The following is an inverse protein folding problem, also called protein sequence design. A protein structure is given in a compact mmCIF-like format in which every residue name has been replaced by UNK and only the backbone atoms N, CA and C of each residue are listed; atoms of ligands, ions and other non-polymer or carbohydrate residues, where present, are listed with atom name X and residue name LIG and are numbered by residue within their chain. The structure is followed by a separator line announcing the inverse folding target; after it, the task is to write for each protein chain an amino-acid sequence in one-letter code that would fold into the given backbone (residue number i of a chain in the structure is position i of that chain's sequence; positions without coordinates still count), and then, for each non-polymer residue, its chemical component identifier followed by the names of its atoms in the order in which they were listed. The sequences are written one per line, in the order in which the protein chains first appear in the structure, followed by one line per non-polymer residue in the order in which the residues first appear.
data_IF_356153316881
#
_entry.id   IF_356153316881
#
_cell.length_a   1.000
_cell.length_b   1.000
_cell.length_c   1.000
_cell.angle_alpha   90.00
_cell.angle_beta   90.00
_cell.angle_gamma   90.00
#
_symmetry.space_group_name_H-M   'P 1'
#
loop_
_entity.id
_entity.type
_entity.pdbx_description
1 polymer ?
#
# COMPACT_ATOMS: atom_id res chain seq x y z
N UNK A 1 2.92 -51.28 0.29
CA UNK A 1 4.09 -50.13 -0.08
C UNK A 1 4.21 -49.17 -0.14
N UNK A 2 4.31 -48.36 0.84
CA UNK A 2 4.13 -46.71 -0.04
C UNK A 2 5.49 -46.02 -1.10
N UNK A 3 4.16 -45.74 -2.62
CA UNK A 3 5.20 -45.04 -3.18
C UNK A 3 5.94 -44.12 -3.09
N UNK A 4 6.08 -44.03 -2.32
CA UNK A 4 7.04 -42.75 -1.91
C UNK A 4 8.52 -42.86 -1.66
N UNK A 5 9.91 -42.29 -1.50
CA UNK A 5 11.06 -42.71 -1.01
C UNK A 5 11.22 -42.83 0.23
N UNK A 6 11.89 -43.93 1.01
CA UNK A 6 11.77 -43.35 2.61
C UNK A 6 12.36 -42.30 3.08
N UNK A 7 11.79 -41.84 4.37
CA UNK A 7 12.65 -40.49 4.39
C UNK A 7 12.78 -40.98 6.14
N UNK A 8 14.06 -39.84 6.85
CA UNK A 8 14.95 -40.51 7.81
C UNK A 8 13.98 -39.65 8.72
N UNK A 9 13.09 -40.48 9.61
CA UNK A 9 12.47 -39.80 10.93
C UNK A 9 13.27 -38.82 11.71
N UNK A 10 12.29 -37.54 12.12
CA UNK A 10 13.27 -36.40 12.85
C UNK A 10 12.71 -36.28 13.80
N UNK A 11 12.91 -37.05 14.90
CA UNK A 11 11.94 -36.50 16.30
C UNK A 11 12.90 -35.05 16.83
N UNK A 12 11.74 -34.41 17.15
CA UNK A 12 12.13 -33.40 17.92
C UNK A 12 12.36 -33.20 19.42
N UNK A 13 13.36 -33.32 20.06
CA UNK A 13 13.41 -32.96 21.81
C UNK A 13 12.05 -32.71 22.45
N UNK A 14 11.92 -33.43 23.48
CA UNK A 14 10.18 -32.91 24.59
C UNK A 14 10.64 -31.01 24.62
N UNK A 15 11.24 -30.27 24.79
CA UNK A 15 11.12 -29.19 25.02
C UNK A 15 10.83 -28.17 23.75
N UNK A 16 12.17 -28.54 22.71
CA UNK A 16 11.59 -28.02 21.53
C UNK A 16 9.72 -28.57 20.64
N UNK A 17 9.40 -29.40 21.06
CA UNK A 17 8.08 -30.22 20.79
C UNK A 17 6.78 -29.25 21.56
N UNK A 18 7.12 -28.79 23.08
CA UNK A 18 6.48 -28.34 24.03
C UNK A 18 6.33 -26.87 23.39
N UNK A 19 7.83 -26.33 23.22
CA UNK A 19 7.62 -24.91 22.68
C UNK A 19 7.27 -24.51 21.39
N UNK A 20 6.99 -25.46 20.27
CA UNK A 20 6.21 -25.18 19.14
C UNK A 20 4.97 -25.50 19.37
N UNK A 21 4.35 -26.29 20.31
CA UNK A 21 3.28 -25.99 20.55
C UNK A 21 2.38 -25.01 21.85
N UNK A 22 3.28 -24.55 22.17
CA UNK A 22 3.08 -23.37 22.99
C UNK A 22 2.89 -22.04 21.54
N UNK A 23 3.95 -22.37 21.00
CA UNK A 23 3.53 -21.09 19.38
C UNK A 23 2.56 -21.07 19.08
N UNK A 24 2.36 -22.45 18.74
CA UNK A 24 1.08 -22.25 17.25
C UNK A 24 -0.20 -21.73 18.35
N UNK A 25 -0.49 -22.37 20.01
CA UNK A 25 -1.60 -21.85 20.60
C UNK A 25 -1.36 -20.21 20.55
N UNK A 26 0.05 -19.33 20.83
CA UNK A 26 -0.15 -18.03 21.06
C UNK A 26 -0.33 -17.61 19.49
N UNK A 27 -0.34 -18.09 18.45
CA UNK A 27 -0.25 -17.83 17.03
C UNK A 27 -1.87 -18.00 16.51
N UNK A 28 -2.33 -19.00 17.27
CA UNK A 28 -3.98 -18.90 16.92
C UNK A 28 -4.84 -17.90 17.88
N UNK A 29 -4.39 -17.29 18.22
CA UNK A 29 -5.27 -15.98 19.23
C UNK A 29 -5.43 -15.07 18.18
N UNK A 30 -4.57 -15.08 17.34
CA UNK A 30 -4.52 -14.06 16.09
C UNK A 30 -5.90 -14.18 15.32
N UNK A 31 -6.52 -15.39 15.21
CA UNK A 31 -8.22 -15.45 14.75
C UNK A 31 -8.86 -14.84 15.45
N UNK A 32 -8.95 -15.03 16.45
CA UNK A 32 -10.05 -14.52 17.83
C UNK A 32 -9.53 -13.15 17.70
N UNK A 33 -8.36 -12.46 17.57
CA UNK A 33 -8.43 -10.80 17.25
C UNK A 33 -8.81 -10.49 15.59
N UNK A 34 -8.34 -11.54 14.64
CA UNK A 34 -9.66 -10.72 13.28
C UNK A 34 -10.75 -10.78 13.70
N UNK A 35 -11.21 -12.12 13.75
CA UNK A 35 -12.71 -11.93 14.31
C UNK A 35 -13.75 -10.82 15.20
N UNK A 36 -12.87 -10.28 15.99
CA UNK A 36 -13.42 -9.30 16.76
C UNK A 36 -12.81 -8.01 16.42
N UNK A 37 -12.21 -7.84 15.91
CA UNK A 37 -11.36 -6.32 15.50
C UNK A 37 -11.67 -6.38 13.81
N UNK A 38 -12.13 -6.82 13.40
CA UNK A 38 -11.89 -6.72 11.67
C UNK A 38 -13.24 -6.19 11.62
N UNK A 39 -14.01 -5.50 11.85
CA UNK A 39 -15.34 -4.48 11.39
C UNK A 39 -15.51 -4.34 10.31
N UNK A 40 -14.22 -3.56 9.35
CA UNK A 40 -14.63 -3.26 8.43
C UNK A 40 -13.96 -3.58 7.22
N UNK A 41 -13.49 -3.43 6.07
CA UNK A 41 -12.85 -3.78 4.81
C UNK A 41 -11.56 -3.74 4.78
N UNK A 42 -10.93 -2.44 4.75
CA UNK A 42 -9.73 -1.45 5.63
C UNK A 42 -9.42 -2.30 6.61
N UNK A 43 -9.58 -2.48 8.02
CA UNK A 43 -9.23 -2.71 9.03
C UNK A 43 -8.97 -3.96 9.17
N UNK A 44 -9.71 -5.24 8.29
CA UNK A 44 -9.70 -6.28 8.03
C UNK A 44 -8.61 -7.08 7.42
N UNK A 45 -8.84 -5.79 6.39
CA UNK A 45 -6.89 -5.73 4.71
C UNK A 45 -6.02 -5.21 6.13
N UNK A 46 -5.92 -4.48 6.91
CA UNK A 46 -4.41 -4.42 7.87
C UNK A 46 -4.37 -4.93 8.82
N UNK A 47 -5.44 -5.80 9.24
CA UNK A 47 -4.88 -6.71 10.42
C UNK A 47 -4.39 -7.91 9.86
N UNK A 48 -4.77 -8.23 8.89
CA UNK A 48 -4.36 -9.50 7.71
C UNK A 48 -2.93 -8.81 6.99
N UNK A 49 -2.71 -7.65 6.96
CA UNK A 49 -1.49 -7.61 6.39
C UNK A 49 -0.57 -7.44 7.45
N UNK A 50 -0.93 -7.21 8.74
CA UNK A 50 0.39 -6.83 9.65
C UNK A 50 0.51 -8.75 10.00
N UNK A 51 -0.29 -9.41 10.61
CA UNK A 51 -0.47 -10.54 10.70
C UNK A 51 0.76 -11.91 9.15
N UNK A 52 0.22 -11.08 7.93
CA UNK A 52 1.23 -11.77 6.94
C UNK A 52 2.92 -11.32 6.82
N UNK A 53 3.19 -10.12 7.48
CA UNK A 53 4.57 -9.18 7.56
C UNK A 53 4.86 -9.61 8.73
N UNK A 54 4.50 -10.21 10.07
CA UNK A 54 5.17 -10.46 11.13
C UNK A 54 5.91 -11.81 11.13
N UNK A 55 6.14 -12.50 10.06
CA UNK A 55 6.13 -13.79 9.89
C UNK A 55 4.65 -14.91 9.45
N UNK A 56 4.11 -15.54 8.39
CA UNK A 56 3.21 -16.15 8.56
C UNK A 56 2.84 -16.51 9.34
N UNK A 57 2.27 -16.97 10.04
CA UNK A 57 1.76 -17.64 11.24
C UNK A 57 1.80 -19.49 10.61
N UNK A 58 1.88 -20.14 11.78
CA UNK A 58 1.90 -21.93 11.07
C UNK A 58 0.54 -21.96 10.18
N UNK A 59 1.03 -23.43 9.85
CA UNK A 59 -0.30 -23.55 8.46
C UNK A 59 -1.51 -23.50 9.35
N UNK A 60 -1.90 -24.06 10.62
CA UNK A 60 -3.00 -24.69 11.10
C UNK A 60 -3.95 -23.32 11.16
N UNK A 61 -2.53 -22.03 11.82
CA UNK A 61 -3.19 -20.40 12.31
C UNK A 61 -4.02 -19.84 10.79
N UNK A 62 -3.18 -20.29 9.66
CA UNK A 62 -3.59 -19.66 8.41
C UNK A 62 -4.48 -20.88 7.65
N UNK A 63 -4.86 -21.58 8.12
CA UNK A 63 -6.30 -22.24 7.80
C UNK A 63 -7.30 -22.16 8.85
N UNK A 64 -6.95 -21.76 9.65
CA UNK A 64 -8.14 -21.51 10.51
C UNK A 64 -8.68 -20.11 10.09
N UNK A 65 -8.24 -19.10 10.23
CA UNK A 65 -7.83 -17.76 9.17
C UNK A 65 -8.79 -17.64 8.01
N UNK A 66 -8.70 -18.43 7.35
CA UNK A 66 -9.25 -18.93 5.70
C UNK A 66 -10.39 -19.58 6.11
N UNK A 67 -11.03 -20.72 6.74
CA UNK A 67 -11.87 -20.96 7.31
C UNK A 67 -13.13 -20.03 7.76
N UNK A 68 -12.65 -18.99 8.75
CA UNK A 68 -13.07 -18.02 9.56
C UNK A 68 -13.68 -16.88 8.87
N UNK A 69 -12.30 -16.51 7.42
CA UNK A 69 -12.28 -15.59 6.90
C UNK A 69 -14.07 -14.98 6.03
N UNK A 70 -14.67 -16.52 5.40
CA UNK A 70 -16.18 -16.71 5.01
C UNK A 70 -16.69 -17.64 5.55
N UNK A 71 -17.27 -18.25 5.98
CA UNK A 71 -18.43 -19.14 6.54
C UNK A 71 -19.77 -18.15 6.54
N UNK A 72 -20.88 -19.79 6.16
CA UNK A 72 -22.21 -19.12 6.33
C UNK A 72 -22.89 -17.99 5.60
N UNK A 73 -21.88 -17.74 4.24
CA UNK A 73 -22.12 -17.19 3.07
C UNK A 73 -22.06 -15.61 4.04
N UNK A 74 -21.41 -15.33 5.26
CA UNK A 74 -21.07 -14.67 5.65
C UNK A 74 -19.43 -14.06 5.62
N UNK A 75 -18.41 -12.95 5.90
CA UNK A 75 -17.41 -12.46 5.91
C UNK A 75 -17.55 -12.36 7.68
N UNK A 76 -16.57 -13.32 8.36
CA UNK A 76 -16.51 -13.28 9.58
C UNK A 76 -17.70 -14.14 10.23
N UNK A 77 -18.32 -14.20 9.65
CA UNK A 77 -19.77 -14.61 10.19
C UNK A 77 -20.66 -13.42 10.48
N UNK A 78 -20.41 -12.41 10.53
CA UNK A 78 -21.27 -11.49 10.88
C UNK A 78 -21.72 -10.55 9.79
N UNK A 79 -20.76 -10.18 8.49
CA UNK A 79 -20.98 -9.19 7.77
C UNK A 79 -21.58 -9.74 5.54
N UNK A 80 -22.58 -9.75 5.71
CA UNK A 80 -22.66 -9.45 4.29
C UNK A 80 -21.63 -9.01 3.18
N UNK A 81 -21.49 -9.93 2.29
CA UNK A 81 -19.88 -9.65 1.54
C UNK A 81 -20.03 -8.52 0.47
N UNK A 82 -21.26 -8.31 -0.03
CA UNK A 82 -21.69 -7.03 -0.79
C UNK A 82 -22.00 -6.30 0.20
N UNK A 83 -22.49 -5.92 1.20
CA UNK A 83 -22.90 -5.16 2.20
C UNK A 83 -20.98 -4.44 2.21
N UNK A 84 -20.34 -5.16 2.36
CA UNK A 84 -19.09 -5.04 3.37
C UNK A 84 -17.84 -4.48 2.50
N UNK A 85 -18.16 -4.84 0.89
CA UNK A 85 -17.71 -4.25 0.26
C UNK A 85 -17.98 -2.55 -0.38
N UNK A 86 -19.69 -2.56 -0.13
CA UNK A 86 -19.91 -1.83 -0.48
C UNK A 86 -19.89 -0.21 0.73
N UNK A 87 -19.88 -0.83 1.28
CA UNK A 87 -19.27 0.50 2.55
C UNK A 87 -17.78 0.55 2.60
N UNK A 88 -16.78 -0.16 2.53
CA UNK A 88 -15.57 0.19 2.03
C UNK A 88 -15.42 1.18 0.80
N UNK A 89 -16.67 0.74 -0.33
CA UNK A 89 -16.48 2.02 -1.35
C UNK A 89 -17.20 3.34 -0.83
N UNK A 90 -18.11 3.37 -0.32
CA UNK A 90 -18.47 4.28 0.53
C UNK A 90 -17.38 5.16 1.36
N UNK A 91 -17.07 4.32 2.08
CA UNK A 91 -16.13 4.72 2.76
C UNK A 91 -14.67 5.35 2.48
N UNK A 92 -14.60 5.10 1.07
CA UNK A 92 -13.31 5.83 0.11
C UNK A 92 -14.31 6.58 -0.64
N UNK A 93 -15.02 6.90 -0.30
CA UNK A 93 -16.03 8.01 -1.10
C UNK A 93 -16.36 7.87 -2.51
N UNK A 94 -16.87 6.91 -2.43
CA UNK A 94 -17.98 6.36 -3.90
C UNK A 94 -19.36 6.80 -3.24
N UNK A 95 -20.05 7.60 -4.29
CA UNK A 95 -21.49 8.02 -4.00
C UNK A 95 -22.38 6.74 -3.86
N UNK A 96 -22.94 6.39 -2.36
CA UNK A 96 -24.40 5.63 -2.44
C UNK A 96 -25.17 6.01 -3.46
N UNK A 97 -25.49 7.07 -4.38
CA UNK A 97 -26.24 6.98 -5.40
C UNK A 97 -26.09 6.33 -6.95
N UNK A 98 -24.10 6.17 -7.20
CA UNK A 98 -23.67 5.11 -7.79
C UNK A 98 -23.99 3.78 -7.33
N UNK A 99 -23.94 3.17 -6.35
CA UNK A 99 -23.73 2.42 -5.91
C UNK A 99 -25.21 1.56 -6.06
N UNK A 100 -26.48 2.39 -5.43
CA UNK A 100 -27.60 2.30 -5.63
C UNK A 100 -28.26 1.79 -6.97
N UNK A 101 -27.74 1.96 -8.12
CA UNK A 101 -28.50 1.91 -9.19
C UNK A 101 -28.35 0.23 -9.23
N UNK A 102 -29.16 0.29 -10.40
CA UNK A 102 -29.21 -1.51 -10.85
C UNK A 102 -27.53 -1.94 -11.50
N UNK A 103 -27.12 -0.96 -12.22
CA UNK A 103 -25.80 -1.00 -12.51
C UNK A 103 -24.71 -1.25 -11.30
N UNK A 104 -24.89 -0.30 -10.68
CA UNK A 104 -23.83 0.10 -9.49
C UNK A 104 -23.90 -1.43 -8.34
N UNK A 105 -25.23 -1.92 -7.60
CA UNK A 105 -25.66 -2.83 -7.67
C UNK A 105 -24.61 -4.45 -8.29
N UNK A 106 -25.08 -4.61 -9.64
CA UNK A 106 -24.42 -5.42 -10.43
C UNK A 106 -22.62 -5.72 -10.34
N UNK A 107 -22.45 -4.58 -10.27
CA UNK A 107 -20.46 -3.71 -10.26
C UNK A 107 -20.40 -4.65 -8.93
N UNK A 108 -21.16 -3.96 -7.48
CA UNK A 108 -20.63 -4.38 -6.57
C UNK A 108 -20.65 -5.87 -6.16
N UNK A 109 -21.37 -6.52 -6.51
CA UNK A 109 -21.38 -7.91 -6.71
C UNK A 109 -20.34 -8.74 -7.30
N UNK A 110 -19.88 -8.56 -8.43
CA UNK A 110 -18.81 -9.05 -9.08
C UNK A 110 -17.45 -8.53 -8.56
N UNK A 111 -17.61 -7.37 -7.76
CA UNK A 111 -16.40 -7.03 -6.64
C UNK A 111 -16.15 -7.85 -5.85
N UNK A 112 -17.24 -8.39 -5.16
CA UNK A 112 -17.05 -9.20 -4.29
C UNK A 112 -15.94 -10.37 -4.13
N UNK A 113 -15.99 -11.18 -4.90
CA UNK A 113 -15.09 -12.17 -4.96
C UNK A 113 -13.54 -11.28 -5.11
N UNK A 114 -13.09 -10.78 -5.86
CA UNK A 114 -11.72 -10.38 -6.24
C UNK A 114 -11.40 -9.92 -4.84
N UNK A 115 -12.18 -8.91 -4.02
CA UNK A 115 -12.20 -8.26 -2.51
C UNK A 115 -11.81 -9.15 -1.64
N UNK A 116 -12.65 -10.64 -1.58
CA UNK A 116 -12.54 -11.06 -0.68
C UNK A 116 -11.24 -12.44 -1.28
N UNK A 117 -10.78 -12.41 -2.17
CA UNK A 117 -9.53 -13.13 -2.89
C UNK A 117 -8.21 -12.78 -2.34
N UNK A 118 -8.51 -11.14 -2.34
CA UNK A 118 -7.45 -10.01 -1.89
C UNK A 118 -7.10 -10.03 -0.10
N UNK A 119 -8.16 -10.30 0.63
CA UNK A 119 -7.86 -10.65 1.46
C UNK A 119 -7.24 -12.00 2.46
N UNK A 120 -8.38 -13.25 1.07
CA UNK A 120 -7.50 -14.21 1.53
C UNK A 120 -6.40 -14.87 1.18
N UNK A 121 -5.42 -13.69 0.08
CA UNK A 121 -4.01 -14.13 -0.15
C UNK A 121 -3.23 -13.73 1.06
N UNK A 122 -3.40 -12.60 1.68
CA UNK A 122 -2.78 -12.31 2.98
C UNK A 122 -2.66 -13.11 3.76
N UNK A 123 -3.56 -14.46 3.62
CA UNK A 123 -3.56 -15.86 4.43
C UNK A 123 -2.71 -16.84 4.28
N UNK A 124 -2.33 -16.41 3.11
CA UNK A 124 -1.34 -17.49 1.98
C UNK A 124 0.64 -17.28 2.61
N UNK A 125 1.34 -18.32 2.46
CA UNK A 125 2.47 -17.61 2.34
C UNK A 125 3.12 -17.07 1.84
N UNK A 126 4.40 -16.38 1.64
CA UNK A 126 4.63 -15.46 1.11
C UNK A 126 5.36 -15.42 -0.25
N UNK A 127 5.41 -16.99 -0.35
CA UNK A 127 6.10 -17.41 -1.92
C UNK A 127 4.74 -17.44 -2.64
N UNK A 128 4.01 -18.37 -2.42
CA UNK A 128 2.08 -18.36 -2.75
C UNK A 128 1.41 -16.94 -2.95
N UNK A 129 1.86 -15.90 -2.16
CA UNK A 129 1.02 -14.55 -2.16
C UNK A 129 1.44 -14.00 -3.60
N UNK A 130 3.14 -14.07 -3.69
CA UNK A 130 3.42 -13.76 -5.41
C UNK A 130 2.81 -14.42 -6.32
N UNK A 131 3.00 -15.67 -6.43
CA UNK A 131 2.64 -16.50 -7.45
C UNK A 131 1.13 -16.17 -7.44
N UNK A 132 0.51 -16.36 -6.72
CA UNK A 132 -0.92 -15.44 -6.93
C UNK A 132 -1.30 -14.17 -7.26
N UNK A 133 -1.07 -13.06 -6.91
CA UNK A 133 -0.73 -12.08 -7.22
C UNK A 133 -0.64 -11.94 -8.83
N UNK A 134 0.67 -12.89 -9.30
CA UNK A 134 1.25 -12.19 -10.58
C UNK A 134 0.40 -13.23 -11.55
N UNK A 135 -0.41 -14.69 -11.13
CA UNK A 135 -1.08 -15.12 -11.62
C UNK A 135 -2.58 -14.97 -12.64
N UNK A 136 -3.52 -14.53 -11.30
CA UNK A 136 -4.37 -14.96 -11.07
C UNK A 136 -4.89 -13.09 -10.55
N UNK A 137 -4.46 -12.93 -9.36
CA UNK A 137 -5.42 -11.87 -9.08
C UNK A 137 -5.64 -10.53 -9.51
N UNK A 138 -4.42 -10.48 -10.34
CA UNK A 138 -4.01 -8.83 -11.09
C UNK A 138 -5.06 -8.97 -12.21
N UNK A 139 -5.20 -10.02 -13.29
CA UNK A 139 -6.56 -10.27 -13.98
C UNK A 139 -8.01 -9.90 -14.00
N UNK A 140 -8.17 -10.65 -12.90
CA UNK A 140 -9.65 -9.83 -12.01
C UNK A 140 -9.69 -8.53 -11.81
N UNK A 141 -8.93 -8.20 -11.30
CA UNK A 141 -8.81 -6.57 -11.23
C UNK A 141 -8.23 -5.43 -12.13
N UNK A 142 -8.05 -5.89 -13.36
CA UNK A 142 -7.60 -5.14 -14.31
C UNK A 142 -8.82 -5.47 -15.06
N UNK A 143 -9.60 -6.53 -15.30
CA UNK A 143 -11.25 -6.65 -15.91
C UNK A 143 -12.03 -5.28 -15.40
N UNK A 144 -12.01 -5.77 -13.85
CA UNK A 144 -12.34 -4.34 -12.91
C UNK A 144 -12.37 -3.07 -13.55
N UNK A 145 -11.55 -2.98 -13.74
CA UNK A 145 -11.00 -1.40 -14.22
C UNK A 145 -11.99 -1.01 -15.44
N UNK A 146 -12.09 -1.68 -16.29
CA UNK A 146 -13.00 -1.52 -17.76
C UNK A 146 -14.02 -1.16 -17.34
N UNK A 147 -14.82 -2.05 -16.29
CA UNK A 147 -15.95 -2.46 -16.13
C UNK A 147 -16.59 -1.11 -15.30
N UNK A 148 -15.47 -0.35 -13.82
CA UNK A 148 -15.89 0.87 -13.01
C UNK A 148 -15.85 1.59 -13.76
N UNK A 149 -14.62 2.03 -14.98
CA UNK A 149 -14.71 3.20 -16.12
C UNK A 149 -16.14 3.29 -16.67
N UNK A 150 -16.77 2.20 -17.10
CA UNK A 150 -18.26 2.49 -18.33
C UNK A 150 -19.32 2.50 -16.90
N UNK A 151 -19.05 2.80 -15.36
CA UNK A 151 -19.81 2.88 -14.58
C UNK A 151 -19.83 4.39 -13.76
N UNK A 152 -18.96 4.70 -14.16
CA UNK A 152 -18.40 6.20 -13.75
C UNK A 152 -18.53 7.25 -14.85
N UNK A 153 -18.45 6.52 -16.30
CA UNK A 153 -19.14 7.11 -17.18
C UNK A 153 -20.95 7.27 -17.72
N UNK A 154 -21.36 6.22 -17.58
CA UNK A 154 -23.19 6.05 -17.15
C UNK A 154 -23.31 7.27 -15.83
N UNK A 155 -22.53 7.22 -14.92
CA UNK A 155 -23.15 7.93 -13.85
C UNK A 155 -22.79 9.44 -13.98
N UNK A 156 -21.97 9.74 -14.71
CA UNK A 156 -21.52 11.49 -15.09
C UNK A 156 -22.50 11.56 -16.04
N UNK A 157 -22.95 10.68 -17.05
CA UNK A 157 -23.59 11.16 -18.37
C UNK A 157 -25.63 11.08 -17.72
N UNK A 158 -25.51 10.38 -16.69
CA UNK A 158 -27.04 10.55 -15.96
C UNK A 158 -27.31 11.95 -15.34
N UNK A 159 -26.01 12.44 -14.80
CA UNK A 159 -25.93 13.14 -13.56
C UNK A 159 -26.17 14.82 -14.29
N UNK A 160 -25.59 14.45 -15.63
CA UNK A 160 -25.43 15.63 -16.39
C UNK A 160 -26.91 16.03 -17.44
N UNK A 161 -27.62 14.55 -17.40
CA UNK A 161 -28.87 14.90 -18.33
C UNK A 161 -29.99 15.53 -17.19
N UNK A 162 -29.90 15.48 -15.61
CA UNK A 162 -30.44 15.58 -14.78
C UNK A 162 -30.13 17.30 -14.40
N UNK A 163 -29.05 17.81 -14.33
CA UNK A 163 -28.76 19.32 -14.67
C UNK A 163 -29.37 19.83 -15.83
N UNK A 164 -29.62 19.76 -16.83
CA UNK A 164 -30.32 20.05 -18.00
C UNK A 164 -31.77 20.29 -17.82
N UNK A 165 -31.74 18.98 -17.17
CA UNK A 165 -33.47 19.35 -16.57
C UNK A 165 -33.51 20.17 -15.61
N UNK A 166 -32.73 20.17 -14.83
CA UNK A 166 -33.15 21.76 -13.90
C UNK A 166 -32.26 22.82 -13.97
N UNK A 167 -33.61 23.83 -14.47
CA UNK A 167 -33.27 25.18 -14.26
C UNK A 167 -32.10 25.97 -13.45
N UNK A 168 -31.04 24.88 -12.65
CA UNK A 168 -30.54 25.85 -11.76
C UNK A 168 -29.61 26.34 -12.06
N UNK A 169 -28.73 27.61 -11.93
CA UNK A 169 -27.84 28.51 -12.56
C UNK A 169 -26.12 27.84 -11.51
N UNK A 170 -26.88 27.01 -11.40
CA UNK A 170 -25.49 26.70 -10.21
C UNK A 170 -24.59 25.74 -10.36
N UNK A 171 -23.34 26.21 -11.29
CA UNK A 171 -21.95 25.93 -11.12
C UNK A 171 -22.38 24.64 -12.34
N UNK A 172 -21.89 24.96 -13.44
CA UNK A 172 -21.51 24.47 -14.71
C UNK A 172 -20.17 23.40 -14.98
N UNK A 173 -19.84 23.30 -13.66
CA UNK A 173 -18.23 23.12 -13.58
C UNK A 173 -18.19 21.87 -12.90
N UNK A 174 -18.73 20.70 -12.96
CA UNK A 174 -18.36 19.44 -12.54
C UNK A 174 -17.04 18.92 -13.23
N UNK A 175 -16.42 18.42 -13.22
CA UNK A 175 -15.22 17.75 -13.61
C UNK A 175 -15.41 16.39 -13.86
N UNK A 176 -15.88 15.69 -14.12
CA UNK A 176 -16.30 13.77 -14.60
C UNK A 176 -15.32 13.40 -13.46
N UNK A 177 -16.05 12.83 -12.80
CA UNK A 177 -15.41 12.23 -11.21
C UNK A 177 -15.58 10.74 -11.62
N UNK A 178 -14.47 9.72 -11.16
CA UNK A 178 -14.16 8.75 -11.83
C UNK A 178 -14.18 8.25 -10.29
N UNK A 179 -15.30 7.95 -9.35
CA UNK A 179 -15.36 7.30 -7.71
C UNK A 179 -14.94 5.86 -7.88
N UNK A 180 -15.75 4.74 -8.59
CA UNK A 180 -15.55 3.34 -8.48
C UNK A 180 -14.17 3.15 -9.23
N UNK A 181 -13.46 3.94 -10.27
CA UNK A 181 -12.86 3.81 -11.19
C UNK A 181 -11.40 4.15 -10.29
N UNK A 182 -11.46 5.26 -9.29
CA UNK A 182 -10.33 4.83 -8.42
C UNK A 182 -10.04 4.34 -7.21
N UNK A 183 -11.48 3.57 -6.60
CA UNK A 183 -11.19 2.70 -5.67
C UNK A 183 -10.79 1.22 -6.17
N UNK A 184 -11.11 1.01 -7.88
CA UNK A 184 -10.28 -0.20 -8.26
C UNK A 184 -8.75 0.29 -8.16
N UNK A 185 -8.28 1.17 -8.82
CA UNK A 185 -7.13 1.85 -9.07
C UNK A 185 -6.38 1.45 -7.95
N UNK A 186 -6.93 1.76 -6.83
CA UNK A 186 -6.04 1.78 -5.23
C UNK A 186 -5.97 0.35 -4.79
N UNK A 187 -6.72 -0.62 -5.47
CA UNK A 187 -6.40 -2.05 -4.89
C UNK A 187 -5.94 -2.43 -5.75
N UNK A 188 -6.20 -1.97 -6.98
CA UNK A 188 -4.65 -2.85 -7.83
C UNK A 188 -3.60 -2.20 -7.52
N UNK A 189 -2.94 -0.85 -7.65
CA UNK A 189 -1.80 -0.42 -6.76
C UNK A 189 -1.54 -1.28 -5.87
N UNK A 190 -2.10 -1.21 -4.52
CA UNK A 190 -2.06 -2.33 -3.82
C UNK A 190 -1.79 -3.81 -4.30
N UNK A 191 -1.98 -4.56 -5.34
CA UNK A 191 -1.03 -5.74 -5.54
C UNK A 191 -0.44 -5.75 -6.35
N UNK A 192 0.03 -4.47 -6.79
CA UNK A 192 0.99 -4.41 -8.40
C UNK A 192 2.58 -4.19 -6.92
N UNK A 193 1.86 -3.35 -6.09
CA UNK A 193 3.00 -2.81 -4.97
C UNK A 193 3.74 -4.35 -4.36
N UNK A 194 2.21 -4.85 -3.93
CA UNK A 194 2.34 -6.26 -3.11
C UNK A 194 3.74 -6.87 -3.71
N UNK A 195 3.15 -7.40 -5.05
CA UNK A 195 4.10 -8.64 -6.20
C UNK A 195 5.64 -7.76 -6.18
N UNK A 196 6.01 -6.58 -6.11
CA UNK A 196 7.36 -6.01 -6.32
C UNK A 196 8.33 -6.39 -4.60
N UNK A 197 7.42 -6.09 -3.73
CA UNK A 197 7.90 -5.98 -2.80
C UNK A 197 7.91 -7.34 -2.29
N UNK A 198 7.19 -7.93 -2.46
CA UNK A 198 7.17 -9.84 -2.30
C UNK A 198 8.64 -10.24 -3.11
N UNK A 199 8.72 -9.93 -4.10
CA UNK A 199 9.95 -10.34 -4.72
C UNK A 199 10.97 -9.98 -4.42
N UNK A 200 11.34 -8.50 -4.04
CA UNK A 200 12.69 -7.80 -3.30
C UNK A 200 12.37 -8.84 -1.97
N UNK A 201 11.72 -9.47 -1.29
CA UNK A 201 11.69 -9.80 0.42
C UNK A 201 12.55 -11.25 -0.36
N UNK A 202 11.94 -12.14 -1.59
CA UNK A 202 12.58 -13.42 -1.79
C UNK A 202 13.79 -12.96 -2.91
N UNK A 203 14.86 -12.16 -2.49
CA UNK A 203 15.61 -11.74 -3.39
C UNK A 203 15.57 -11.44 -5.05
N UNK A 204 14.52 -11.57 -5.57
CA UNK A 204 14.07 -12.16 -7.10
C UNK A 204 15.22 -10.68 -7.72
N UNK A 205 15.42 -9.36 -7.52
CA UNK A 205 15.69 -8.26 -8.26
C UNK A 205 16.67 -8.08 -7.58
N UNK A 206 18.14 -8.77 -7.62
CA UNK A 206 19.23 -9.00 -6.97
C UNK A 206 20.40 -8.04 -7.96
N UNK A 207 19.75 -8.26 -9.40
CA UNK A 207 20.75 -7.24 -9.94
C UNK A 207 20.35 -6.41 -10.44
N UNK A 208 18.76 -6.18 -10.60
CA UNK A 208 18.29 -4.98 -11.09
C UNK A 208 17.26 -4.66 -9.84
N UNK A 209 17.72 -4.01 -8.83
CA UNK A 209 17.25 -3.40 -7.67
C UNK A 209 16.80 -2.16 -7.74
N UNK A 210 17.81 -1.45 -8.61
CA UNK A 210 17.52 -0.26 -9.61
C UNK A 210 16.24 -0.25 -10.13
N UNK A 211 15.46 -0.82 -10.83
CA UNK A 211 14.51 -1.12 -11.83
C UNK A 211 13.13 -1.20 -10.90
N UNK A 212 13.43 -2.39 -9.59
CA UNK A 212 12.41 -2.62 -8.04
C UNK A 212 12.19 -1.24 -8.02
N UNK A 213 12.95 -0.66 -6.63
CA UNK A 213 12.80 0.70 -6.40
C UNK A 213 12.35 1.66 -7.19
N UNK A 214 12.56 1.93 -8.45
CA UNK A 214 12.32 3.03 -9.30
C UNK A 214 10.64 2.49 -9.58
N UNK A 215 10.24 1.51 -9.95
CA UNK A 215 9.01 1.21 -10.42
C UNK A 215 8.03 1.43 -9.34
N UNK A 216 8.32 0.87 -7.96
CA UNK A 216 7.73 1.02 -7.06
C UNK A 216 7.29 2.19 -6.28
N UNK A 217 8.39 3.23 -6.95
CA UNK A 217 8.11 4.82 -6.67
C UNK A 217 7.02 5.38 -7.29
N UNK A 218 6.86 4.95 -8.65
CA UNK A 218 5.89 5.23 -9.99
C UNK A 218 4.80 4.57 -9.00
N UNK A 219 4.53 3.27 -8.53
CA UNK A 219 3.03 2.36 -8.10
C UNK A 219 2.95 3.39 -7.13
N UNK A 220 3.77 4.03 -5.72
CA UNK A 220 3.03 4.27 -4.55
C UNK A 220 2.78 5.35 -4.94
N UNK A 221 3.31 6.78 -5.84
CA UNK A 221 3.44 7.92 -6.08
C UNK A 221 1.61 8.00 -6.60
N UNK A 222 1.23 7.06 -7.47
CA UNK A 222 0.06 7.04 -7.93
C UNK A 222 -0.99 6.65 -6.66
N UNK A 223 -0.69 5.58 -6.23
CA UNK A 223 -1.48 5.10 -4.49
C UNK A 223 -1.87 6.84 -4.15
N UNK A 224 -0.91 7.07 -3.63
CA UNK A 224 -0.62 8.40 -2.79
C UNK A 224 -1.91 9.46 -3.15
N UNK A 225 -1.28 9.61 -4.62
CA UNK A 225 -2.16 10.61 -5.74
C UNK A 225 -4.03 10.09 -5.57
N UNK A 226 -4.15 8.51 -5.45
CA UNK A 226 -5.69 8.36 -5.18
C UNK A 226 -6.44 8.67 -3.78
N UNK A 227 -5.08 8.46 -3.11
CA UNK A 227 -5.60 8.31 -1.55
C UNK A 227 -5.60 9.75 -0.99
N UNK A 228 -5.14 10.66 -1.67
CA UNK A 228 -5.04 12.39 -1.42
C UNK A 228 -6.59 12.53 -1.81
N UNK A 229 -7.04 12.11 -3.50
CA UNK A 229 -8.20 12.25 -3.99
C UNK A 229 -9.27 11.71 -3.15
N UNK A 230 -9.14 10.43 -2.31
CA UNK A 230 -9.97 10.01 -1.22
C UNK A 230 -10.33 11.22 0.03
N UNK A 231 -9.60 11.76 0.08
CA UNK A 231 -9.43 12.60 1.58
C UNK A 231 -9.67 13.81 1.22
N UNK A 232 -9.41 14.34 0.13
CA UNK A 232 -10.39 15.82 -0.24
C UNK A 232 -11.97 15.40 -0.54
N UNK A 233 -11.87 14.20 -1.26
CA UNK A 233 -13.64 13.92 -1.16
C UNK A 233 -14.00 14.02 0.32
N UNK A 234 -13.67 13.16 1.16
CA UNK A 234 -14.22 13.28 2.92
C UNK A 234 -14.22 14.35 3.48
N UNK A 235 -13.30 15.46 3.28
CA UNK A 235 -13.19 16.96 3.62
C UNK A 235 -14.59 17.75 3.06
N UNK A 236 -14.18 17.34 2.20
CA UNK A 236 -15.68 18.14 0.88
C UNK A 236 -16.75 17.86 1.64
N UNK A 237 -17.06 16.67 1.86
CA UNK A 237 -18.02 15.63 2.30
C UNK A 237 -18.50 16.76 4.01
N UNK A 238 -17.35 16.48 4.17
CA UNK A 238 -17.55 16.97 6.27
C UNK A 238 -17.73 18.20 6.35
N UNK A 239 -17.14 18.95 5.65
CA UNK A 239 -17.79 20.48 5.20
C UNK A 239 -18.71 21.13 4.88
N UNK A 240 -19.55 20.38 3.91
CA UNK A 240 -20.97 20.07 3.51
C UNK A 240 -22.16 19.66 4.71
N UNK A 241 -22.05 18.76 4.99
CA UNK A 241 -22.71 18.31 6.48
C UNK A 241 -22.98 19.38 7.84
N UNK A 242 -21.59 19.85 7.70
CA UNK A 242 -21.03 21.04 9.13
C UNK A 242 -21.84 22.03 8.60
N UNK A 243 -21.88 22.60 7.17
CA UNK A 243 -22.84 23.79 6.91
C UNK A 243 -24.34 23.76 6.36
N UNK A 244 -25.17 22.24 6.37
CA UNK A 244 -26.38 22.13 6.37
C UNK A 244 -26.46 21.87 7.83
N UNK A 245 -25.22 21.58 9.12
CA UNK A 245 -26.16 21.52 10.58
C UNK A 245 -26.31 22.89 11.26
N UNK A 246 -25.22 23.82 10.44
CA UNK A 246 -24.92 25.48 10.65
C UNK A 246 -26.12 25.83 10.48
N UNK A 247 -26.80 25.80 8.77
CA UNK A 247 -27.93 26.58 8.42
C UNK A 247 -29.37 25.88 9.18
N UNK A 248 -29.68 24.42 9.63
CA UNK A 248 -30.64 23.92 10.19
C UNK A 248 -30.21 24.49 11.79
N UNK A 249 -29.74 25.01 12.65
CA UNK A 249 -29.25 25.52 13.40
C UNK A 249 -29.88 27.27 13.50
N UNK A 250 -29.22 27.87 12.49
CA UNK A 250 -30.12 29.23 11.81
C UNK A 250 -31.30 29.46 11.47
N UNK A 251 -31.80 28.07 10.91
CA UNK A 251 -33.56 27.73 10.94
C UNK A 251 -34.59 27.50 12.22
N UNK A 252 -33.58 26.88 12.82
CA UNK A 252 -34.75 26.54 14.55
C UNK A 252 -34.38 27.62 15.51
N UNK A 253 -33.20 29.14 15.23
CA UNK A 253 -33.46 29.85 16.10
C UNK A 253 -33.73 31.15 15.27
N UNK A 254 -34.52 31.08 13.83
CA UNK A 254 -35.23 32.31 13.60
C UNK A 254 -36.51 31.59 13.88
N UNK A 255 -37.17 30.15 14.02
CA UNK A 255 -38.48 29.71 14.35
C UNK A 255 -38.73 30.12 16.02
N UNK A 256 -37.33 30.18 17.01
CA UNK A 256 -37.81 30.36 18.31
C UNK A 256 -37.67 31.51 18.72
N UNK A 257 -38.92 32.22 18.27
CA UNK A 257 -39.16 33.71 19.20
C UNK A 257 -39.82 33.39 20.78
N UNK A 258 -39.23 34.23 21.60
CA UNK A 258 -39.21 34.50 23.08
C UNK A 258 -39.93 33.05 23.43
N UNK A 259 -38.92 32.52 24.57
CA UNK A 259 -38.76 31.86 25.17
C UNK A 259 -37.36 31.22 26.12
N UNK A 260 -36.41 32.46 27.31
CA UNK A 260 -35.10 31.67 27.08
C UNK A 260 -35.17 30.65 28.02
N UNK A 261 -34.34 29.76 28.38
CA UNK A 261 -33.90 29.30 29.19
C UNK A 261 -32.57 28.11 28.77
N UNK A 262 -31.56 28.04 29.98
CA UNK A 262 -30.33 27.57 29.96
C UNK A 262 -30.47 25.81 28.87
N UNK A 263 -29.27 25.76 28.07
CA UNK A 263 -28.99 23.94 27.71
C UNK A 263 -27.72 24.43 27.39
N UNK A 264 -26.58 24.05 28.04
CA UNK A 264 -25.81 22.71 28.09
C UNK A 264 -25.09 22.62 26.67
N UNK A 265 -24.22 23.64 26.56
CA UNK A 265 -23.38 23.85 25.21
C UNK A 265 -22.56 22.26 25.25
N UNK A 266 -23.16 21.61 24.04
CA UNK A 266 -22.51 20.42 23.84
C UNK A 266 -20.89 20.85 22.77
N UNK A 267 -19.88 20.73 23.46
CA UNK A 267 -18.73 20.91 22.92
C UNK A 267 -18.52 19.53 22.05
N UNK A 268 -19.12 19.46 20.61
CA UNK A 268 -18.97 18.18 19.77
C UNK A 268 -17.31 18.55 19.64
N UNK A 269 -16.75 17.52 20.44
CA UNK A 269 -14.96 17.32 20.15
C UNK A 269 -14.41 17.29 18.84
N UNK A 270 -13.78 18.16 18.22
CA UNK A 270 -13.33 17.94 16.95
C UNK A 270 -12.35 17.01 17.15
N UNK A 271 -12.38 15.73 17.99
CA UNK A 271 -11.20 14.38 17.79
C UNK A 271 -11.42 13.65 16.44
N UNK A 272 -10.83 13.32 15.53
CA UNK A 272 -10.56 12.28 14.79
C UNK A 272 -11.46 11.06 15.26
N UNK A 273 -12.21 10.76 14.03
CA UNK A 273 -12.87 9.65 14.51
C UNK A 273 -11.10 8.15 14.21
N UNK A 274 -11.49 7.09 15.01
CA UNK A 274 -10.88 5.76 14.82
C UNK A 274 -10.51 5.49 13.15
N UNK A 275 -11.32 5.56 12.25
CA UNK A 275 -11.08 5.52 11.26
C UNK A 275 -10.21 6.08 10.39
N UNK A 276 -10.38 7.73 10.92
CA UNK A 276 -9.54 8.49 10.43
C UNK A 276 -7.92 8.95 10.73
N UNK A 277 -8.07 8.41 12.00
CA UNK A 277 -6.63 7.78 12.80
C UNK A 277 -6.03 6.81 11.71
N UNK A 278 -6.58 5.74 11.73
CA UNK A 278 -6.14 4.09 11.06
C UNK A 278 -5.84 4.78 9.71
N UNK A 279 -6.64 5.61 8.52
CA UNK A 279 -6.52 6.38 7.20
C UNK A 279 -4.81 7.21 7.13
N UNK A 280 -5.07 7.92 8.56
CA UNK A 280 -3.72 8.57 8.62
C UNK A 280 -2.42 7.99 9.16
N UNK A 281 -2.27 6.37 9.67
CA UNK A 281 -1.57 6.04 9.70
C UNK A 281 -0.89 5.19 8.03
N UNK A 282 -1.92 4.74 7.38
CA UNK A 282 -1.79 3.79 6.36
C UNK A 282 -1.02 4.73 5.40
N UNK A 283 -1.60 5.89 5.21
CA UNK A 283 -0.99 6.96 4.17
C UNK A 283 0.49 7.79 4.66
N UNK A 284 0.47 8.01 5.92
CA UNK A 284 1.76 8.53 6.46
C UNK A 284 3.10 6.91 6.09
N UNK A 285 2.50 5.68 6.04
CA UNK A 285 3.62 5.32 6.19
C UNK A 285 3.64 4.66 4.87
N UNK A 286 2.55 4.75 3.50
CA UNK A 286 2.84 4.55 2.22
C UNK A 286 3.97 5.75 1.70
N UNK A 287 3.91 6.67 2.51
CA UNK A 287 4.54 8.01 2.18
C UNK A 287 5.88 7.96 2.55
N UNK A 288 6.42 7.25 3.58
CA UNK A 288 7.73 6.81 4.15
C UNK A 288 8.22 5.64 3.46
N UNK A 289 7.48 4.18 2.75
CA UNK A 289 7.78 3.51 1.59
C UNK A 289 7.95 4.69 0.36
N UNK A 290 7.39 5.24 -0.35
CA UNK A 290 7.42 6.28 -1.36
C UNK A 290 8.88 6.72 -1.12
N UNK A 291 9.12 8.08 0.00
CA UNK A 291 10.00 8.11 0.04
C UNK A 291 11.60 7.60 0.23
N UNK A 292 11.80 6.25 0.78
CA UNK A 292 12.30 5.63 0.95
C UNK A 292 12.90 4.75 -0.48
N UNK A 293 11.75 4.49 -1.47
CA UNK A 293 12.21 4.12 -2.63
C UNK A 293 13.21 5.17 -3.64
N UNK A 294 12.51 6.44 -3.80
CA UNK A 294 12.87 7.08 -4.15
C UNK A 294 14.43 7.70 -3.97
N UNK A 295 14.64 7.53 -2.70
CA UNK A 295 16.06 7.85 -2.23
C UNK A 295 16.80 6.82 -2.47
N UNK A 296 16.25 5.51 -1.86
CA UNK A 296 17.91 4.31 -2.36
C UNK A 296 17.94 4.29 -3.68
N UNK A 297 17.05 4.30 -4.79
CA UNK A 297 17.06 4.66 -6.62
C UNK A 297 17.85 5.48 -6.52
N UNK A 298 17.75 6.90 -6.26
CA UNK A 298 18.77 8.11 -6.26
C UNK A 298 19.96 7.99 -5.87
N UNK A 299 20.32 7.29 -4.85
CA UNK A 299 21.32 6.94 -4.32
C UNK A 299 22.34 5.58 -5.05
N UNK A 300 21.18 4.12 -5.68
CA UNK A 300 21.91 4.06 -6.78
C UNK A 300 22.51 4.47 -7.82
N UNK A 301 21.60 5.54 -8.12
CA UNK A 301 21.83 6.55 -9.64
C UNK A 301 23.38 7.20 -8.96
N UNK A 302 23.77 8.18 -8.00
CA UNK A 302 25.23 8.49 -7.42
C UNK A 302 25.60 7.37 -7.81
N UNK A 303 25.67 6.20 -6.98
CA UNK A 303 26.81 5.19 -7.16
C UNK A 303 27.64 4.74 -9.12
N UNK A 304 25.91 4.63 -9.84
CA UNK A 304 26.31 4.73 -10.97
C UNK A 304 27.47 5.76 -11.81
N UNK A 305 26.97 7.08 -10.98
CA UNK A 305 27.49 7.57 -12.00
C UNK A 305 28.72 8.06 -11.45
N UNK A 306 29.04 7.54 -10.21
CA UNK A 306 30.71 7.64 -10.02
C UNK A 306 31.46 6.60 -10.61
N UNK A 307 30.75 5.70 -11.19
CA UNK A 307 31.50 4.73 -11.25
C UNK A 307 31.89 3.57 -10.51
N UNK A 308 31.13 3.81 -9.15
CA UNK A 308 31.52 2.79 -8.70
C UNK A 308 30.33 1.86 -7.92
N UNK A 309 29.43 1.59 -9.56
CA UNK A 309 28.81 0.50 -9.43
C UNK A 309 28.82 0.01 -11.20
N UNK A 310 29.02 -0.74 -11.42
CA UNK A 310 29.12 -0.72 -13.17
C UNK A 310 27.90 -0.65 -13.41
N UNK A 311 27.49 0.18 -14.61
CA UNK A 311 26.29 0.21 -15.35
C UNK A 311 25.75 -0.99 -16.35
N UNK A 312 26.61 -1.23 -16.70
CA UNK A 312 26.33 -2.16 -17.80
C UNK A 312 27.39 -3.96 -17.80
N UNK A 313 26.30 -4.55 -17.08
CA UNK A 313 26.54 -5.88 -16.65
C UNK A 313 25.90 -6.69 -18.30
N UNK A 314 27.19 -7.02 -18.70
CA UNK A 314 26.92 -7.62 -19.69
C UNK A 314 26.53 -9.23 -19.61
N UNK A 315 25.19 -9.46 -20.31
CA UNK A 315 24.55 -10.43 -20.63
C UNK A 315 24.95 -11.75 -21.56
N UNK A 316 25.59 -12.82 -21.67
CA UNK A 316 25.55 -13.60 -22.56
C UNK A 316 24.72 -13.95 -23.28
N UNK A 317 23.37 -14.19 -22.48
CA UNK A 317 22.25 -15.37 -23.17
C UNK A 317 20.98 -14.53 -23.03
N UNK A 318 21.15 -12.91 -22.52
CA UNK A 318 19.80 -12.19 -22.34
C UNK A 318 20.12 -10.76 -22.56
N UNK A 319 19.34 -9.73 -22.16
CA UNK A 319 19.29 -8.32 -21.87
C UNK A 319 18.51 -7.59 -20.90
N UNK A 320 19.37 -6.84 -20.25
CA UNK A 320 18.50 -6.03 -19.09
C UNK A 320 17.29 -5.26 -19.51
N UNK A 321 16.84 -5.36 -20.60
CA UNK A 321 15.93 -4.89 -21.36
C UNK A 321 14.67 -6.27 -21.09
N UNK A 322 15.07 -7.18 -22.29
CA UNK A 322 14.37 -8.83 -21.60
C UNK A 322 14.06 -8.76 -20.17
N UNK A 323 14.92 -8.73 -19.19
CA UNK A 323 15.00 -9.01 -17.85
C UNK A 323 13.80 -8.35 -17.37
N UNK A 324 13.99 -6.84 -17.50
CA UNK A 324 13.14 -5.58 -16.64
C UNK A 324 11.48 -6.04 -17.35
N UNK A 325 11.20 -6.38 -18.88
CA UNK A 325 9.85 -6.84 -19.27
C UNK A 325 9.69 -7.80 -18.37
N UNK A 326 9.91 -9.16 -18.59
CA UNK A 326 9.62 -10.41 -17.82
C UNK A 326 9.26 -10.39 -16.39
N UNK A 327 10.29 -8.97 -15.84
CA UNK A 327 10.00 -8.76 -14.03
C UNK A 327 8.66 -8.34 -13.99
N UNK A 328 8.13 -7.63 -15.05
CA UNK A 328 6.86 -6.25 -14.81
C UNK A 328 5.90 -7.18 -15.67
N UNK A 329 5.79 -8.15 -16.69
CA UNK A 329 4.96 -8.84 -17.75
C UNK A 329 3.70 -8.89 -17.07
N UNK A 330 3.33 -9.10 -15.60
CA UNK A 330 2.08 -9.75 -14.93
C UNK A 330 1.21 -8.08 -14.79
N UNK A 331 2.08 -6.88 -15.08
CA UNK A 331 0.66 -5.86 -14.96
C UNK A 331 0.81 -5.84 -16.18
N UNK A 332 0.60 -6.55 -17.19
CA UNK A 332 -0.17 -6.10 -18.85
C UNK A 332 -1.31 -6.37 -18.51
N UNK A 333 -1.85 -6.78 -18.09
CA UNK A 333 -3.38 -7.04 -17.60
C UNK A 333 -4.00 -5.58 -16.81
N UNK A 334 -3.36 -5.14 -16.72
CA UNK A 334 -3.80 -4.16 -15.77
C UNK A 334 -3.52 -2.40 -16.93
N UNK A 335 -4.83 -1.84 -17.16
CA UNK A 335 -4.96 -0.78 -17.40
C UNK A 335 -4.56 0.47 -17.18
N UNK A 336 -4.72 0.79 -16.26
CA UNK A 336 -4.23 1.89 -14.82
C UNK A 336 -3.66 1.48 -13.54
N UNK A 337 -2.38 1.94 -13.65
CA UNK A 337 -1.52 3.03 -14.07
C UNK A 337 -1.07 2.21 -15.33
N UNK A 338 -0.85 2.87 -16.11
CA UNK A 338 0.03 1.84 -17.59
C UNK A 338 1.57 1.09 -17.35
N UNK A 339 1.71 0.17 -17.98
CA UNK A 339 3.09 -1.02 -17.58
C UNK A 339 3.78 0.37 -17.73
N UNK A 340 5.04 0.52 -17.24
CA UNK A 340 6.28 1.16 -17.48
C UNK A 340 7.49 -0.09 -18.02
N UNK A 341 7.80 0.51 -19.23
CA UNK A 341 8.64 0.02 -20.51
C UNK A 341 10.45 0.09 -20.25
N UNK A 342 10.93 -0.68 -20.64
CA UNK A 342 12.51 -0.63 -20.65
C UNK A 342 12.49 0.61 -20.67
N UNK A 343 12.11 1.14 -21.97
CA UNK A 343 13.24 3.15 -22.33
C UNK A 343 12.05 3.88 -21.39
N UNK A 344 11.18 3.75 -20.92
CA UNK A 344 10.76 4.75 -19.20
C UNK A 344 11.61 4.37 -18.49
N UNK A 345 12.36 3.43 -18.10
CA UNK A 345 13.29 3.41 -17.16
C UNK A 345 14.81 3.74 -17.52
N UNK A 346 15.00 3.83 -18.78
CA UNK A 346 16.09 4.08 -19.36
C UNK A 346 16.20 5.87 -19.54
N UNK A 347 14.97 6.35 -19.80
CA UNK A 347 14.86 7.84 -19.50
C UNK A 347 14.67 7.95 -18.25
N UNK A 348 13.59 7.82 -17.29
CA UNK A 348 14.08 7.75 -15.80
C UNK A 348 15.34 7.46 -15.18
N UNK A 349 16.01 6.83 -15.60
CA UNK A 349 17.30 6.70 -14.61
C UNK A 349 18.59 7.47 -15.43
N UNK A 350 18.24 8.12 -16.52
CA UNK A 350 19.33 8.85 -16.85
C UNK A 350 19.52 10.68 -16.12
N UNK A 351 20.64 10.09 -15.20
CA UNK A 351 21.13 11.48 -14.78
C UNK A 351 22.49 12.19 -15.11
N UNK A 352 22.50 11.12 -16.46
CA UNK A 352 24.24 11.93 -17.08
C UNK A 352 24.16 13.53 -17.43
N UNK A 353 23.11 14.43 -17.39
CA UNK A 353 22.98 15.83 -17.26
C UNK A 353 22.71 16.70 -16.04
N UNK A 354 22.79 16.10 -14.59
CA UNK A 354 22.60 16.42 -13.62
C UNK A 354 23.92 16.40 -12.70
N UNK A 355 24.19 17.27 -12.25
CA UNK A 355 25.24 17.31 -11.25
C UNK A 355 25.44 16.67 -10.22
N UNK A 356 26.44 15.48 -9.58
CA UNK A 356 26.74 15.37 -8.81
C UNK A 356 26.47 15.03 -7.79
N UNK A 357 26.71 16.45 -7.34
CA UNK A 357 26.47 17.36 -5.55
C UNK A 357 24.72 17.08 -5.82
N UNK A 358 24.25 17.73 -6.85
CA UNK A 358 22.47 18.08 -7.08
C UNK A 358 22.22 16.81 -6.88
N UNK A 359 22.56 15.49 -7.00
CA UNK A 359 21.86 14.33 -7.13
C UNK A 359 21.87 13.82 -5.60
N UNK A 360 22.96 13.86 -5.01
CA UNK A 360 23.21 13.10 -4.05
C UNK A 360 22.72 14.46 -2.65
N UNK A 361 22.63 15.72 -3.02
CA UNK A 361 21.54 16.89 -2.25
C UNK A 361 20.10 15.96 -2.30
N UNK A 362 19.75 15.52 -3.64
CA UNK A 362 18.45 14.93 -4.02
C UNK A 362 18.08 13.69 -2.95
N UNK A 363 19.04 12.78 -3.16
CA UNK A 363 18.72 11.61 -2.35
C UNK A 363 19.20 12.04 -0.79
N UNK A 364 20.27 12.98 -0.19
CA UNK A 364 19.76 13.15 1.41
C UNK A 364 18.44 13.63 1.42
N UNK A 365 18.02 14.62 0.86
CA UNK A 365 16.38 15.15 1.30
C UNK A 365 15.39 14.38 1.51
N UNK A 366 15.52 13.42 0.37
CA UNK A 366 14.57 12.18 0.67
C UNK A 366 14.80 11.48 1.88
N UNK A 367 15.89 11.00 2.33
CA UNK A 367 15.84 10.57 4.05
C UNK A 367 15.72 11.67 4.86
N UNK A 368 15.83 13.06 4.93
CA UNK A 368 15.67 13.85 5.51
C UNK A 368 13.73 14.00 5.90
N UNK A 369 13.55 13.50 4.82
CA UNK A 369 12.01 13.96 4.07
C UNK A 369 11.36 12.60 5.65
N UNK A 370 12.38 11.86 4.94
CA UNK A 370 11.99 9.85 5.19
C UNK A 370 11.83 10.25 6.92
N UNK A 371 12.79 10.79 7.24
CA UNK A 371 13.16 11.04 8.91
C UNK A 371 12.06 11.40 9.51
N UNK A 372 11.84 12.83 9.57
CA UNK A 372 10.52 13.47 9.41
C UNK A 372 9.00 12.71 9.52
N UNK A 373 9.06 11.84 8.34
CA UNK A 373 7.44 11.05 7.85
C UNK A 373 7.38 10.28 9.10
N UNK A 374 8.42 9.63 9.64
CA UNK A 374 8.84 8.45 10.79
C UNK A 374 8.28 8.67 11.84
N UNK A 375 8.72 9.92 12.58
CA UNK A 375 8.67 10.29 13.59
C UNK A 375 7.04 11.51 13.73
N UNK A 376 6.35 11.30 12.39
CA UNK A 376 5.23 11.48 12.35
C UNK A 376 4.17 9.84 12.57
N UNK A 377 4.95 9.28 11.88
CA UNK A 377 3.85 7.60 11.89
C UNK A 377 4.24 7.15 13.27
N UNK A 378 5.24 7.57 14.20
CA UNK A 378 5.09 7.00 15.20
C UNK A 378 4.14 7.38 16.21
N UNK A 379 3.80 9.01 16.09
CA UNK A 379 3.04 10.10 17.01
C UNK A 379 1.47 9.19 16.24
N UNK A 380 1.28 9.04 14.93
CA UNK A 380 0.33 8.54 14.51
C UNK A 380 -0.10 7.20 15.02
N UNK A 381 0.85 6.46 15.54
CA UNK A 381 0.58 4.86 16.20
C UNK A 381 0.19 5.10 17.49
N UNK A 382 0.59 6.21 18.24
CA UNK A 382 0.07 6.31 19.52
C UNK A 382 -1.23 6.82 19.72
N UNK A 383 -2.08 6.69 18.53
CA UNK A 383 -3.60 6.72 18.25
C UNK A 383 -4.49 6.07 17.98
N UNK A 384 -3.60 4.84 18.03
CA UNK A 384 -4.50 3.48 17.36
C UNK A 384 -4.30 2.68 18.59
N UNK A 385 -5.21 1.90 18.06
CA UNK A 385 -5.26 0.02 19.15
C UNK A 385 -3.42 -0.62 18.04
N UNK A 386 -2.93 -1.44 18.14
CA UNK A 386 -1.61 -1.49 18.10
C UNK A 386 -1.50 -2.48 16.53
N UNK A 387 -3.19 -3.29 17.13
CA UNK A 387 -3.24 -4.28 16.16
C UNK A 387 -3.92 -3.95 14.99
N UNK A 388 -4.39 -2.81 15.03
CA UNK A 388 -5.59 -2.36 13.27
C UNK A 388 -4.31 -1.04 12.42
N UNK A 389 -2.82 -1.34 12.96
CA UNK A 389 -2.32 -0.90 12.07
C UNK A 389 -1.52 -2.19 11.31
N UNK A 390 -0.97 -1.51 9.85
CA UNK A 390 -0.38 -2.76 9.21
C UNK A 390 0.43 -3.60 9.21
N UNK A 391 1.49 -2.86 10.79
CA UNK A 391 3.01 -3.09 10.73
C UNK A 391 2.89 -2.75 12.39
N UNK A 392 4.05 -3.85 13.04
CA UNK A 392 4.17 -3.43 14.32
C UNK A 392 5.24 -2.28 14.72
N UNK A 393 5.43 -1.88 15.80
CA UNK A 393 6.83 -0.38 15.84
C UNK A 393 8.27 -0.97 15.74
N UNK A 394 8.32 -2.70 15.36
CA UNK A 394 9.39 -3.42 15.00
C UNK A 394 10.06 -3.15 13.80
N UNK A 395 9.06 -2.75 12.90
CA UNK A 395 9.15 -2.65 11.79
C UNK A 395 9.64 -1.09 11.04
N UNK A 396 8.51 -0.10 12.02
CA UNK A 396 9.18 1.46 11.94
C UNK A 396 10.70 1.69 12.33
N UNK A 397 10.62 0.87 13.37
CA UNK A 397 12.49 1.34 14.01
C UNK A 397 13.01 0.49 12.36
N UNK A 398 12.92 -0.50 12.56
CA UNK A 398 13.75 -1.50 11.06
C UNK A 398 13.99 -0.24 9.93
N UNK A 399 12.31 0.49 9.58
CA UNK A 399 12.56 1.44 8.33
C UNK A 399 13.91 2.51 8.88
N UNK A 400 13.31 3.18 10.56
CA UNK A 400 14.72 4.25 10.33
C UNK A 400 15.88 3.93 10.40
N UNK A 401 15.98 2.75 10.86
CA UNK A 401 17.40 2.15 10.64
C UNK A 401 18.17 1.64 8.83
N UNK A 402 17.34 1.49 8.10
CA UNK A 402 17.52 1.68 6.33
C UNK A 402 17.75 3.11 6.48
N UNK A 403 16.71 4.14 6.59
CA UNK A 403 16.94 6.09 6.34
C UNK A 403 18.11 5.89 6.89
N UNK A 404 18.59 5.93 8.37
CA UNK A 404 19.26 6.52 9.08
C UNK A 404 20.92 6.13 8.11
N UNK A 405 20.52 4.21 7.98
CA UNK A 405 21.89 3.62 7.20
C UNK A 405 22.51 4.00 5.98
N UNK A 406 21.53 4.29 5.35
CA UNK A 406 21.74 4.77 4.01
C UNK A 406 22.04 6.49 4.19
N UNK A 407 21.73 7.60 5.01
CA UNK A 407 22.00 8.96 4.71
C UNK A 407 23.62 9.04 5.34
N UNK A 408 24.25 8.05 6.18
CA UNK A 408 25.45 7.99 6.31
C UNK A 408 25.98 7.49 5.44
N UNK A 409 26.12 6.46 4.39
CA UNK A 409 26.50 5.99 3.36
C UNK A 409 25.97 7.03 2.62
N UNK A 410 25.88 7.89 1.89
CA UNK A 410 25.53 8.92 1.18
C UNK A 410 26.54 9.82 1.11
N UNK A 411 26.83 10.31 2.61
CA UNK A 411 27.52 10.80 2.81
C UNK A 411 29.29 10.65 3.12
N UNK A 412 29.16 9.62 3.38
CA UNK A 412 30.43 9.00 3.04
C UNK A 412 30.87 9.01 0.96
N UNK A 413 30.10 8.71 0.49
CA UNK A 413 30.15 8.73 -0.93
C UNK A 413 30.92 10.02 -1.03
N UNK A 414 30.38 11.02 -1.14
CA UNK A 414 30.49 12.61 -0.78
C UNK A 414 32.06 12.78 -0.58
N UNK A 415 32.34 12.30 0.30
CA UNK A 415 34.14 12.06 0.77
C UNK A 415 34.28 11.43 -0.11
N UNK A 416 34.22 10.26 -0.37
CA UNK A 416 34.86 9.77 -1.28
C UNK A 416 35.69 10.42 -2.99
N UNK A 417 34.17 10.97 -3.41
CA UNK A 417 34.59 11.62 -4.80
C UNK A 417 35.59 12.75 -4.75
N UNK A 418 35.84 13.16 -3.53
CA UNK A 418 36.80 14.38 -3.39
C UNK A 418 38.45 13.22 -3.13
N UNK A 419 37.76 12.23 -3.35
CA UNK A 419 39.29 11.71 -3.15
C UNK A 419 39.74 10.66 -4.36
N UNK A 420 40.37 11.21 -5.41
CA UNK A 420 40.92 10.06 -6.84
C UNK A 420 41.28 8.84 -6.75
N UNK A 421 40.88 8.03 -7.24
CA UNK A 421 41.07 6.40 -7.30
C UNK A 421 40.54 5.66 -5.89
N UNK A 422 39.73 6.36 -5.31
CA UNK A 422 39.15 5.38 -4.09
C UNK A 422 38.71 3.87 -4.55
N UNK A 423 38.94 2.93 -4.33
CA UNK A 423 38.22 2.08 -4.89
C UNK A 423 37.00 1.11 -4.03
N UNK A 424 35.45 1.49 -4.22
CA UNK A 424 34.85 1.25 -3.31
C UNK A 424 33.88 -0.09 -3.70
N UNK A 425 33.74 -1.03 -2.45
CA UNK A 425 32.05 -2.20 -2.75
C UNK A 425 30.93 -2.28 -2.16
N UNK A 426 30.44 -2.14 -3.15
CA UNK A 426 29.17 -1.93 -2.29
C UNK A 426 28.07 -3.25 -1.88
N UNK A 427 27.69 -3.03 -0.80
CA UNK A 427 26.63 -4.34 -0.60
C UNK A 427 25.29 -3.59 -0.28
N UNK A 428 24.29 -4.55 -0.47
CA UNK A 428 22.58 -4.74 -0.31
C UNK A 428 23.00 -5.33 0.75
N UNK A 429 22.28 -4.39 2.43
CA UNK A 429 22.33 -5.21 3.66
C UNK A 429 20.51 -4.82 3.66
N UNK A 430 19.84 -5.98 3.88
CA UNK A 430 18.65 -5.92 3.82
C UNK A 430 18.38 -6.18 5.25
N UNK A 431 18.40 -5.23 6.00
CA UNK A 431 17.76 -4.57 8.01
C UNK A 431 16.39 -5.15 7.49
N UNK A 432 15.72 -4.53 6.52
CA UNK A 432 14.11 -4.78 6.48
C UNK A 432 13.66 -5.73 4.92
N UNK A 433 12.77 -6.49 5.26
CA UNK A 433 12.57 -7.23 4.02
C UNK A 433 11.97 -6.83 2.91
N UNK A 434 11.77 -5.52 2.82
CA UNK A 434 11.97 -5.14 1.40
C UNK A 434 12.30 -3.71 0.88
N UNK A 435 13.63 -3.46 2.28
CA UNK A 435 14.53 -1.98 2.09
C UNK A 435 15.73 -2.51 2.63
N UNK A 436 16.95 -2.22 1.76
CA UNK A 436 17.82 -2.26 2.05
C UNK A 436 19.06 -0.83 2.59
N UNK A 437 20.00 -1.08 3.12
CA UNK A 437 21.29 -0.07 3.24
C UNK A 437 22.28 -0.45 2.43
N UNK A 438 22.34 0.53 1.55
CA UNK A 438 23.26 0.41 0.09
C UNK A 438 24.80 0.82 1.50
N UNK A 439 25.96 -0.45 1.79
CA UNK A 439 26.71 -0.18 2.50
C UNK A 439 28.12 0.33 1.24
N UNK A 440 29.05 0.92 1.39
CA UNK A 440 29.67 1.48 0.63
C UNK A 440 31.35 1.85 1.78
N UNK A 441 31.99 0.50 1.30
CA UNK A 441 33.07 0.02 1.82
C UNK A 441 34.36 0.48 1.06
N UNK A 442 35.46 0.79 1.19
CA UNK A 442 36.41 1.68 0.86
C UNK A 442 37.06 -0.07 0.30
N UNK A 443 37.66 -0.42 -0.75
CA UNK A 443 38.39 -1.37 -0.77
C UNK A 443 40.13 -1.52 -0.35
N UNK A 444 40.12 -2.14 1.24
CA UNK A 444 41.79 -1.88 1.21
C UNK A 444 42.44 -3.04 0.47
N UNK A 445 43.34 -2.54 -0.28
CA UNK A 445 44.42 -3.47 -0.73
C UNK A 445 45.11 -4.36 0.28
N UNK A 446 45.09 -5.28 0.02
CA UNK A 446 45.77 -7.07 1.00
C UNK A 446 47.27 -6.21 1.25
#
# INVERSE_FOLDING_TARGET
MGNAPVRQVRIKPSDEAITALCTILDETQLVCQVLVKGTTYFRLKRILQRISQHGPPNILTRSLLVANLYFNDLILGQWSATDFVHDAMHDAGVPSSLTSTPYGMSFVDRVVKPAYDSLRLLCLNRGRQKECIDAIILKDWGLLQQEAKAIDYHYNEEALEQQQTSNSSVSRKMSARFHATNWIIAETLSLMEGSISLGVEAKLFQAEIDAAFWYRDFLISTQLNVMTAWRNIKEEKAKMVKALEEEQRRLVKKKKGKKANNGTKQIVSNMPSAMECEDNVEYVYTSVKRTLCRGIFRFIMVLKQAKFLDSDVEYQFTSKETIINKRFESFQCVDQPALLTYDDFVQGSDFSRVDPDDLISAAAECFDTTKGLIDQLNKSLELIQSECAPFDKSEVMMLKKVCVGNSIFLHKVRTFLKYPNVKVNVEYDFVHKQFCIIKVVEVTRP
#
